data_IF_313107521411
#
_entry.id   IF_313107521411
#
_cell.length_a   1.000
_cell.length_b   1.000
_cell.length_c   1.000
_cell.angle_alpha   90.00
_cell.angle_beta   90.00
_cell.angle_gamma   90.00
#
_symmetry.space_group_name_H-M   'P 1'
#
loop_
_entity.id
_entity.type
_entity.pdbx_description
1 polymer ?
#
# COMPACT_ATOMS: atom_id res chain seq x y z
N UNK A 1 -11.95 6.49 13.12
CA UNK A 1 -10.79 5.41 13.13
C UNK A 1 -10.54 5.03 11.44
N UNK A 2 -9.76 6.27 11.37
CA UNK A 2 -9.68 6.46 9.39
C UNK A 2 -8.32 5.93 9.38
N UNK A 3 -7.96 5.56 8.34
CA UNK A 3 -6.88 4.73 7.64
C UNK A 3 -6.60 4.83 6.84
N UNK A 4 -5.20 4.98 6.29
CA UNK A 4 -5.23 4.78 3.92
C UNK A 4 -3.61 4.76 4.18
N UNK A 5 -3.60 3.29 3.24
CA UNK A 5 -2.31 2.71 2.58
C UNK A 5 -1.78 4.28 1.02
N UNK A 6 -0.89 4.95 1.32
CA UNK A 6 -0.42 5.46 0.33
C UNK A 6 0.91 5.00 -0.38
N UNK A 7 0.34 4.64 -1.83
CA UNK A 7 1.02 4.66 -3.09
C UNK A 7 1.55 5.41 -4.00
N UNK A 8 2.93 5.10 -4.26
CA UNK A 8 2.96 5.89 -5.67
C UNK A 8 3.50 5.42 -6.70
N UNK A 9 2.58 5.01 -7.94
CA UNK A 9 2.41 4.46 -8.86
C UNK A 9 2.68 4.67 -9.65
N UNK A 10 3.71 4.33 -10.72
CA UNK A 10 4.73 4.88 -11.92
C UNK A 10 3.34 4.15 -12.97
N UNK A 11 3.01 4.74 -13.73
CA UNK A 11 2.20 4.26 -14.77
C UNK A 11 2.43 5.09 -16.12
N UNK A 12 2.50 3.89 -17.37
CA UNK A 12 2.78 3.83 -18.64
C UNK A 12 1.59 3.90 -20.29
N UNK A 13 1.16 4.87 -20.43
CA UNK A 13 0.65 5.41 -21.32
C UNK A 13 0.66 4.87 -23.07
N UNK A 14 0.46 3.90 -23.08
CA UNK A 14 0.54 3.72 -24.17
C UNK A 14 -0.92 2.98 -25.17
N UNK A 15 -0.88 3.28 -26.72
CA UNK A 15 -2.08 3.15 -27.61
C UNK A 15 -3.07 1.91 -27.61
N UNK A 16 -3.81 1.28 -26.65
CA UNK A 16 -4.89 0.09 -26.80
C UNK A 16 -4.94 -0.50 -27.92
N UNK A 17 -4.83 0.67 -29.05
CA UNK A 17 -5.52 0.15 -30.53
C UNK A 17 -4.35 0.52 -31.80
N UNK A 18 -3.97 -0.73 -32.45
CA UNK A 18 -2.97 -0.65 -33.28
C UNK A 18 -3.42 0.48 -34.49
N UNK A 19 -4.32 1.40 -34.71
CA UNK A 19 -4.47 2.30 -35.49
C UNK A 19 -4.40 3.72 -34.47
N UNK A 20 -4.42 4.03 -33.80
CA UNK A 20 -3.80 4.93 -32.87
C UNK A 20 -2.06 5.22 -32.68
N UNK A 21 -1.56 6.31 -33.18
CA UNK A 21 -0.50 7.06 -32.70
C UNK A 21 -0.21 7.70 -31.56
N UNK A 22 0.69 7.72 -30.79
CA UNK A 22 1.04 8.67 -29.94
C UNK A 22 2.27 9.34 -30.36
N UNK A 23 2.55 10.41 -29.71
CA UNK A 23 3.90 11.36 -29.98
C UNK A 23 4.40 12.17 -28.76
N UNK A 24 5.28 11.35 -28.07
CA UNK A 24 6.15 10.63 -28.44
C UNK A 24 4.99 9.13 -28.01
N UNK A 25 5.42 7.93 -28.86
CA UNK A 25 4.78 6.41 -28.83
C UNK A 25 4.41 6.10 -27.51
N UNK A 26 5.09 6.69 -26.49
CA UNK A 26 4.37 6.76 -24.93
C UNK A 26 4.78 7.86 -24.08
N UNK A 27 4.15 7.78 -22.89
CA UNK A 27 4.01 8.25 -21.67
C UNK A 27 4.31 8.14 -20.62
N UNK A 28 5.01 8.42 -19.64
CA UNK A 28 5.12 8.10 -18.20
C UNK A 28 4.83 9.14 -17.29
N UNK A 29 3.71 8.43 -16.42
CA UNK A 29 3.37 9.27 -15.42
C UNK A 29 3.28 8.97 -14.22
N UNK A 30 3.68 9.77 -12.75
CA UNK A 30 3.59 8.98 -11.40
C UNK A 30 2.22 9.60 -10.82
N UNK A 31 1.34 8.32 -10.39
CA UNK A 31 0.45 9.26 -9.47
C UNK A 31 0.48 8.47 -7.93
N UNK A 32 -0.68 9.03 -7.21
CA UNK A 32 -0.07 8.93 -5.55
C UNK A 32 -1.71 8.16 -5.82
N UNK A 33 -1.45 6.68 -5.59
CA UNK A 33 -2.67 6.40 -4.99
C UNK A 33 -3.33 6.23 -3.39
N UNK A 34 -4.22 5.85 -2.97
CA UNK A 34 -4.73 5.95 -1.61
C UNK A 34 -6.12 4.68 -1.41
N UNK A 35 -5.87 3.99 -0.37
CA UNK A 35 -6.14 3.10 -0.52
C UNK A 35 -6.66 3.06 0.87
N UNK A 36 -7.67 2.74 1.27
CA UNK A 36 -8.58 2.58 2.87
C UNK A 36 -8.04 1.65 3.43
N UNK A 37 -7.34 1.44 4.89
CA UNK A 37 -6.96 0.95 5.24
C UNK A 37 -8.23 0.36 6.15
N UNK A 38 -8.17 -1.17 6.41
CA UNK A 38 -9.47 -2.12 6.82
C UNK A 38 -8.80 -1.71 8.62
N UNK A 39 -10.15 -1.93 8.98
CA UNK A 39 -10.02 -1.97 10.75
C UNK A 39 -9.37 -3.05 11.24
N UNK A 40 -8.46 -3.01 12.16
CA UNK A 40 -7.95 -3.95 13.06
C UNK A 40 -8.68 -4.51 13.45
N UNK A 41 -8.63 -5.91 13.62
CA UNK A 41 -9.22 -7.33 13.71
C UNK A 41 -10.52 -7.45 12.62
N UNK A 42 -10.60 -6.46 11.88
CA UNK A 42 -11.21 -6.91 10.60
C UNK A 42 -11.10 -7.89 9.18
N UNK A 43 -12.02 -8.19 8.58
CA UNK A 43 -11.45 -8.66 7.21
C UNK A 43 -10.43 -8.07 6.52
N UNK A 44 -9.15 -8.22 6.19
CA UNK A 44 -8.08 -7.93 5.19
C UNK A 44 -7.45 -6.93 6.24
N UNK A 45 -7.51 -6.90 7.45
CA UNK A 45 -6.41 -6.04 8.03
C UNK A 45 -5.18 -6.10 8.05
N UNK A 46 -5.10 -7.19 8.18
CA UNK A 46 -3.37 -7.85 7.83
C UNK A 46 -2.73 -7.68 6.39
N UNK A 47 -3.42 -6.72 5.29
CA UNK A 47 -2.67 -6.68 4.34
C UNK A 47 -1.46 -5.94 4.35
N UNK A 48 -0.79 -4.85 5.61
CA UNK A 48 0.16 -4.65 5.47
C UNK A 48 1.33 -5.90 5.86
N UNK A 49 1.17 -6.76 6.56
CA UNK A 49 1.91 -8.26 6.76
C UNK A 49 1.91 -8.69 5.49
N UNK A 50 1.13 -9.37 4.79
CA UNK A 50 0.87 -9.53 4.03
C UNK A 50 1.72 -9.38 2.49
N UNK A 51 1.75 -7.86 2.77
CA UNK A 51 2.29 -7.17 1.20
C UNK A 51 3.88 -6.44 1.89
N UNK A 52 3.92 -6.06 2.74
CA UNK A 52 4.94 -4.93 2.89
C UNK A 52 5.94 -5.76 3.65
N UNK A 53 7.29 -5.34 3.25
CA UNK A 53 8.38 -5.63 4.46
C UNK A 53 9.30 -4.28 4.77
N UNK A 54 9.51 -3.86 5.82
CA UNK A 54 10.61 -2.59 6.38
C UNK A 54 10.20 -1.50 5.18
N UNK A 55 8.98 -1.23 5.38
CA UNK A 55 8.70 -0.44 4.74
C UNK A 55 8.39 0.29 2.84
N UNK A 56 8.65 -1.70 2.60
CA UNK A 56 8.71 -1.53 1.47
C UNK A 56 7.50 -2.50 0.70
N UNK A 57 7.48 -3.02 -0.34
CA UNK A 57 6.26 -3.92 -1.00
C UNK A 57 7.44 -5.18 -1.08
N UNK A 58 7.04 -5.83 -0.90
CA UNK A 58 7.89 -7.03 -0.70
C UNK A 58 7.99 -8.39 -1.89
N UNK A 59 7.00 -7.94 -2.90
CA UNK A 59 6.76 -8.50 -3.88
C UNK A 59 6.25 -7.46 -5.23
N UNK A 60 7.43 -7.61 -6.09
CA UNK A 60 6.76 -6.10 -7.20
C UNK A 60 5.87 -6.80 -8.29
N UNK A 61 5.99 -8.06 -8.62
CA UNK A 61 5.27 -8.49 -9.73
C UNK A 61 3.52 -8.03 -9.00
N UNK A 62 3.62 -8.89 -7.74
CA UNK A 62 2.17 -8.61 -6.93
C UNK A 62 1.65 -7.60 -7.00
N UNK A 63 2.09 -6.26 -6.46
CA UNK A 63 2.11 -5.06 -6.14
C UNK A 63 1.41 -4.42 -7.49
N UNK A 64 2.55 -4.76 -8.57
CA UNK A 64 1.65 -4.27 -9.78
C UNK A 64 0.33 -4.71 -10.63
N UNK A 65 0.16 -6.00 -10.16
CA UNK A 65 -0.91 -6.62 -10.29
C UNK A 65 -2.36 -6.07 -9.36
N UNK A 66 -1.61 -5.67 -7.97
CA UNK A 66 -2.93 -5.23 -6.67
C UNK A 66 -3.34 -3.85 -7.90
N UNK A 67 -2.03 -2.77 -7.58
CA UNK A 67 -1.99 -1.36 -7.99
C UNK A 67 -2.76 -1.29 -9.59
N UNK A 68 -2.96 -2.33 -10.35
CA UNK A 68 -3.41 -2.73 -11.89
C UNK A 68 -5.27 -2.66 -11.29
N UNK A 69 -5.45 -4.43 -10.80
CA UNK A 69 -6.62 -4.13 -10.22
C UNK A 69 -7.17 -2.83 -9.35
N UNK A 70 -7.09 -2.45 -8.60
CA UNK A 70 -7.44 -1.42 -8.29
C UNK A 70 -7.71 0.08 -9.15
N UNK A 71 -6.93 0.19 -10.19
CA UNK A 71 -7.09 1.05 -11.63
C UNK A 71 -8.01 0.96 -12.07
N UNK A 72 -8.25 -0.44 -11.97
CA UNK A 72 -8.85 -0.97 -13.68
C UNK A 72 -8.39 -1.02 -14.92
N UNK A 73 -7.11 -0.99 -14.95
CA UNK A 73 -6.02 -0.85 -16.20
C UNK A 73 -5.50 -2.44 -15.99
N UNK A 74 -4.92 -2.22 -17.46
CA UNK A 74 -4.03 -3.39 -17.60
C UNK A 74 -2.30 -3.59 -16.70
N UNK A 75 -2.50 -4.59 -16.35
CA UNK A 75 -0.89 -4.83 -15.59
C UNK A 75 0.24 -4.45 -16.45
N UNK A 76 0.39 -4.24 -17.69
CA UNK A 76 1.21 -3.68 -18.41
C UNK A 76 1.18 -2.11 -18.37
N UNK A 77 0.14 -1.69 -18.08
CA UNK A 77 0.27 -0.25 -17.47
C UNK A 77 0.73 0.59 -16.50
N UNK A 78 0.99 -0.56 -15.08
CA UNK A 78 1.84 -0.28 -13.98
C UNK A 78 3.38 -0.91 -14.33
N UNK A 79 4.25 0.02 -14.00
CA UNK A 79 5.47 0.17 -14.35
C UNK A 79 6.24 -0.19 -12.97
N UNK A 80 5.96 0.41 -11.98
CA UNK A 80 6.62 0.10 -10.57
C UNK A 80 5.30 0.99 -9.37
N UNK A 81 5.48 -0.29 -8.52
CA UNK A 81 4.55 0.42 -6.68
C UNK A 81 5.58 0.44 -5.85
N UNK A 82 5.38 1.52 -5.20
CA UNK A 82 6.38 1.96 -4.33
C UNK A 82 5.05 2.30 -3.20
N UNK A 83 5.29 1.95 -1.66
CA UNK A 83 4.76 1.87 -0.71
C UNK A 83 5.61 3.07 -0.03
N UNK A 84 4.74 4.47 0.55
CA UNK A 84 4.93 5.34 0.97
C UNK A 84 4.69 5.76 2.32
N UNK A 85 3.46 5.55 3.17
CA UNK A 85 2.82 5.70 4.14
C UNK A 85 1.62 5.24 4.26
N UNK A 86 1.13 4.81 5.93
CA UNK A 86 0.12 4.60 6.43
C UNK A 86 -0.21 5.83 7.03
N UNK A 87 -1.09 6.26 6.59
CA UNK A 87 -2.07 7.52 7.06
C UNK A 87 -2.90 7.60 7.69
N UNK A 88 -3.08 7.75 9.17
CA UNK A 88 -4.27 7.18 10.23
C UNK A 88 -4.44 7.98 11.06
N UNK A 89 -5.19 8.03 11.96
CA UNK A 89 -5.68 9.28 13.06
C UNK A 89 -5.09 8.09 14.41
N UNK A 90 -5.15 8.68 15.24
CA UNK A 90 -4.58 8.01 16.81
C UNK A 90 -5.63 7.06 17.31
N UNK A 91 -6.57 7.27 17.22
CA UNK A 91 -7.49 5.81 16.99
C UNK A 91 -7.29 4.91 16.71
N UNK A 92 -7.22 4.60 15.22
CA UNK A 92 -6.77 3.66 14.36
C UNK A 92 -5.53 3.05 14.85
N UNK A 93 -4.41 3.90 14.66
CA UNK A 93 -2.92 3.69 15.39
C UNK A 93 -3.21 2.42 16.71
N UNK A 94 -3.70 3.40 17.51
CA UNK A 94 -4.34 2.78 18.86
C UNK A 94 -4.86 1.16 19.10
N UNK A 95 -5.80 1.02 17.96
CA UNK A 95 -6.65 0.07 17.52
C UNK A 95 -5.43 -1.10 16.90
N UNK A 96 -4.80 -0.57 16.53
CA UNK A 96 -3.76 -1.41 15.68
C UNK A 96 -2.62 -2.28 16.54
N UNK A 97 -2.02 -1.43 17.08
CA UNK A 97 -1.57 -1.69 18.18
C UNK A 97 -1.74 -2.64 19.54
N UNK A 98 -3.23 -2.66 19.50
CA UNK A 98 -3.89 -3.18 20.91
C UNK A 98 -3.99 -4.46 19.78
N UNK A 99 -4.81 -4.77 18.02
CA UNK A 99 -4.51 -6.10 17.73
C UNK A 99 -3.36 -6.54 17.54
N UNK A 100 -2.28 -6.00 17.24
CA UNK A 100 -0.67 -6.97 17.14
C UNK A 100 -0.57 -7.37 18.77
N UNK A 101 -0.49 -6.19 19.75
CA UNK A 101 -0.14 -7.11 20.89
C UNK A 101 -1.47 -8.23 21.37
N UNK A 102 -2.44 -8.64 21.02
CA UNK A 102 -2.99 -9.93 21.25
C UNK A 102 -2.80 -10.78 20.59
N UNK A 103 -1.83 -10.73 19.09
CA UNK A 103 -0.94 -12.24 18.72
C UNK A 103 0.00 -11.49 18.07
N UNK A 104 1.15 -11.24 18.83
CA UNK A 104 2.61 -10.85 18.71
C UNK A 104 3.46 -12.49 17.97
N UNK A 105 2.97 -13.46 18.20
CA UNK A 105 3.52 -14.56 17.45
C UNK A 105 3.59 -14.70 16.15
N UNK A 106 1.84 -14.20 15.64
CA UNK A 106 1.68 -14.08 14.09
C UNK A 106 2.29 -13.04 13.71
N UNK A 107 3.03 -11.89 14.19
CA UNK A 107 3.84 -11.07 13.33
C UNK A 107 5.56 -11.42 13.71
N UNK A 108 5.69 -12.40 14.48
CA UNK A 108 7.05 -13.04 14.37
C UNK A 108 8.09 -11.98 15.16
N UNK A 109 7.10 -10.81 16.07
CA UNK A 109 7.62 -10.09 16.74
C UNK A 109 7.92 -10.21 18.10
N UNK A 110 8.66 -9.56 18.43
CA UNK A 110 9.21 -9.60 20.32
C UNK A 110 8.50 -8.61 20.99
N UNK A 111 7.93 -7.51 20.26
CA UNK A 111 6.88 -6.58 20.63
C UNK A 111 6.00 -5.60 19.31
N UNK A 112 5.60 -4.95 19.96
CA UNK A 112 4.37 -3.69 19.02
C UNK A 112 5.15 -3.00 17.76
N UNK A 113 6.24 -2.37 18.52
CA UNK A 113 7.14 -1.46 17.87
C UNK A 113 8.01 -2.62 16.88
N UNK A 114 8.63 -3.42 17.27
CA UNK A 114 9.19 -4.67 16.19
C UNK A 114 8.10 -5.15 14.93
N UNK A 115 7.36 -5.03 15.25
CA UNK A 115 5.96 -5.31 14.56
C UNK A 115 5.54 -3.98 13.65
N UNK A 116 5.66 -3.04 13.80
CA UNK A 116 5.56 -1.98 12.74
C UNK A 116 6.57 -1.43 12.16
N UNK A 117 8.10 -2.01 12.76
CA UNK A 117 9.08 -1.40 12.13
C UNK A 117 9.39 -2.48 11.37
N UNK A 118 8.97 -4.09 11.31
CA UNK A 118 9.17 -4.90 10.35
C UNK A 118 8.41 -4.82 9.35
N UNK A 119 7.08 -4.26 9.11
CA UNK A 119 6.39 -4.49 8.32
C UNK A 119 6.01 -3.75 7.38
N UNK A 120 6.20 -2.03 8.43
CA UNK A 120 5.87 -0.46 7.95
C UNK A 120 6.93 0.35 7.90
N UNK A 121 7.88 0.03 8.38
CA UNK A 121 9.39 0.58 8.91
C UNK A 121 9.02 1.84 9.76
N UNK A 122 9.47 3.03 9.13
CA UNK A 122 9.28 4.08 10.13
C UNK A 122 8.34 5.15 9.00
N UNK A 123 7.35 4.55 7.98
CA UNK A 123 6.36 4.84 7.05
C UNK A 123 5.26 5.05 8.12
N UNK A 124 4.73 5.53 9.33
CA UNK A 124 3.52 5.53 9.62
C UNK A 124 3.70 7.25 9.80
N UNK A 125 2.42 7.73 9.27
CA UNK A 125 1.84 9.24 9.72
C UNK A 125 0.74 9.43 10.65
N UNK A 126 0.90 9.92 11.71
CA UNK A 126 -0.81 10.46 12.38
C UNK A 126 -0.83 11.64 11.79
N UNK A 127 -1.94 11.45 11.27
CA UNK A 127 -2.93 12.67 11.09
C UNK A 127 -3.69 13.17 11.82
N UNK A 128 -4.02 14.46 12.26
CA UNK A 128 -5.49 15.44 13.34
C UNK A 128 -6.67 14.89 12.08
N UNK A 129 -7.20 13.57 12.88
CA UNK A 129 -8.85 13.53 11.86
C UNK A 129 -9.04 14.99 11.37
N UNK A 130 -9.98 15.19 10.32
CA UNK A 130 -10.55 16.30 9.77
C UNK A 130 -12.36 16.65 10.27
#
# INVERSE_FOLDING_TARGET
>A
MDARYVFRVRVHIEPARAVVSLEPDSAETTVTLYRDAPEPGTEGWLFFRNTLWRGAVGDDDYARRLAAEWLGVPERTVDAVNFRELQTDEAYLDALTEAIAADLEAFKADDVDDALSKYLGSSIRVTDGD
#
